data_IF_190275471147
#
_entry.id   IF_190275471147
#
_cell.length_a   1.000
_cell.length_b   1.000
_cell.length_c   1.000
_cell.angle_alpha   90.00
_cell.angle_beta   90.00
_cell.angle_gamma   90.00
#
_symmetry.space_group_name_H-M   'P 1'
#
loop_
_entity.id
_entity.type
_entity.pdbx_description
1 polymer ?
#
# COMPACT_ATOMS: atom_id res chain seq x y z
N UNK A 1 11.36 1.00 10.68
CA UNK A 1 10.40 1.89 8.89
C UNK A 1 10.01 -0.14 8.47
N UNK A 2 8.68 0.11 7.97
CA UNK A 2 7.73 -0.77 7.48
C UNK A 2 7.25 -0.07 6.51
N UNK A 3 7.51 -0.23 5.02
CA UNK A 3 6.34 -0.26 3.96
C UNK A 3 5.70 -1.31 3.47
N UNK A 4 4.06 -0.54 3.13
CA UNK A 4 3.11 -1.66 3.08
C UNK A 4 2.62 -1.24 1.77
N UNK A 5 2.11 -1.79 0.77
CA UNK A 5 1.78 -1.63 -0.35
C UNK A 5 0.26 -2.11 -0.06
N UNK A 6 -0.51 -0.82 0.30
CA UNK A 6 -1.81 -0.59 0.22
C UNK A 6 -2.72 -0.42 -1.19
N UNK A 7 -2.14 0.20 -1.57
CA UNK A 7 -2.68 0.33 -3.42
C UNK A 7 -4.48 0.51 -3.45
N UNK A 8 -4.71 -0.81 -3.37
CA UNK A 8 -6.13 -0.64 -3.50
C UNK A 8 -7.15 0.09 -1.80
N UNK A 9 -6.36 0.32 -1.11
CA UNK A 9 -7.21 0.99 -0.12
C UNK A 9 -8.10 2.52 -0.95
N UNK A 10 -9.32 2.64 -0.42
CA UNK A 10 -10.37 2.96 -0.81
C UNK A 10 -10.75 2.71 -1.99
N UNK A 11 -9.91 2.32 -2.91
CA UNK A 11 -10.09 2.04 -4.67
C UNK A 11 -11.06 0.75 -4.37
N UNK A 12 -10.39 0.03 -3.72
CA UNK A 12 -11.48 -1.36 -3.51
C UNK A 12 -12.48 -1.19 -2.27
N UNK A 13 -13.76 -1.68 -1.88
CA UNK A 13 -14.32 -1.18 -0.84
C UNK A 13 -14.45 -2.81 0.15
N UNK A 14 -13.95 -3.86 -0.54
CA UNK A 14 -14.08 -5.00 0.33
C UNK A 14 -12.45 -6.02 -0.41
N UNK A 15 -12.35 -7.18 0.46
CA UNK A 15 -11.00 -8.18 0.30
C UNK A 15 -9.86 -7.59 0.87
N UNK A 16 -8.87 -7.90 0.65
CA UNK A 16 -7.58 -7.28 0.87
C UNK A 16 -7.57 -6.28 1.39
N UNK A 17 -7.56 -4.78 0.68
CA UNK A 17 -7.54 -3.65 1.52
C UNK A 17 -8.08 -3.60 2.90
N UNK A 18 -9.26 -4.27 2.97
CA UNK A 18 -10.23 -4.54 4.98
C UNK A 18 -8.57 -4.91 5.83
N UNK A 19 -8.44 -5.48 5.70
CA UNK A 19 -7.52 -6.77 5.81
C UNK A 19 -5.76 -5.87 6.38
N UNK A 20 -5.71 -5.42 5.14
CA UNK A 20 -4.55 -4.15 5.29
C UNK A 20 -4.31 -3.02 5.82
N UNK A 21 -5.76 -2.35 6.02
CA UNK A 21 -6.23 -1.86 6.87
C UNK A 21 -6.01 -1.58 8.26
N UNK A 22 -6.50 -2.74 8.58
CA UNK A 22 -6.52 -3.38 10.29
C UNK A 22 -4.87 -3.66 10.18
N UNK A 23 -4.28 -4.03 10.04
CA UNK A 23 -2.83 -4.60 9.29
C UNK A 23 -2.27 -3.42 10.52
N UNK A 24 -2.47 -2.28 9.09
CA UNK A 24 -1.48 -1.01 9.53
C UNK A 24 -2.09 -0.33 10.56
N UNK A 25 -3.43 -0.89 11.08
CA UNK A 25 -3.94 0.05 12.08
C UNK A 25 -2.87 -0.55 13.92
N UNK A 26 -2.89 -1.72 13.62
CA UNK A 26 -2.64 -2.40 14.82
C UNK A 26 -1.29 -2.22 14.96
N UNK A 27 -0.26 -2.05 13.99
CA UNK A 27 0.99 -2.22 13.90
C UNK A 27 1.49 -0.76 14.08
N UNK A 28 0.27 0.95 13.58
CA UNK A 28 0.61 1.46 14.43
C UNK A 28 0.38 2.10 16.23
N UNK A 29 -0.12 1.10 16.24
CA UNK A 29 -1.17 0.96 17.50
C UNK A 29 0.29 0.48 18.64
N UNK A 30 1.17 -0.54 17.98
CA UNK A 30 2.08 -1.12 19.13
C UNK A 30 3.23 -0.57 18.56
N UNK A 31 3.19 0.73 17.99
CA UNK A 31 4.48 2.00 18.18
C UNK A 31 5.22 1.72 17.16
N UNK A 32 5.08 0.75 16.01
CA UNK A 32 5.76 0.48 14.62
C UNK A 32 5.82 1.95 13.95
N UNK A 33 7.23 1.86 13.32
CA UNK A 33 7.23 3.14 12.03
C UNK A 33 6.60 2.76 11.09
N UNK A 34 5.43 2.56 10.44
CA UNK A 34 5.02 1.74 9.02
C UNK A 34 4.67 3.38 7.94
N UNK A 35 5.30 3.11 6.85
CA UNK A 35 4.60 3.79 5.86
C UNK A 35 4.02 3.14 4.48
N UNK A 36 2.65 3.89 4.66
CA UNK A 36 1.69 2.81 3.88
C UNK A 36 1.61 3.30 2.80
N UNK A 37 1.37 3.14 1.43
CA UNK A 37 1.34 3.56 0.13
C UNK A 37 0.26 3.39 -0.05
N UNK A 38 -0.52 4.27 -0.21
CA UNK A 38 -2.47 4.12 -1.03
C UNK A 38 -1.61 4.55 -2.54
N UNK A 39 -3.20 4.23 -3.20
CA UNK A 39 -3.21 4.71 -4.47
C UNK A 39 -4.12 6.73 -4.07
N UNK A 40 -3.41 7.17 -4.87
CA UNK A 40 -3.91 9.11 -4.57
C UNK A 40 -5.30 8.82 -5.04
N UNK A 41 -6.24 9.51 -4.20
CA UNK A 41 -7.58 10.06 -4.66
C UNK A 41 -8.26 10.26 -5.37
N UNK A 42 -7.21 11.11 -6.09
CA UNK A 42 -7.97 11.95 -7.73
C UNK A 42 -7.89 10.95 -8.43
N UNK A 43 -6.98 9.72 -8.22
CA UNK A 43 -6.85 8.25 -9.12
C UNK A 43 -8.22 7.60 -8.83
N UNK A 44 -8.96 7.47 -7.56
CA UNK A 44 -9.88 6.49 -7.59
C UNK A 44 -10.84 6.47 -8.38
N UNK A 45 -11.23 7.36 -9.97
CA UNK A 45 -12.77 7.32 -10.61
C UNK A 45 -11.88 6.65 -11.52
N UNK A 46 -10.85 6.19 -11.63
CA UNK A 46 -10.40 5.71 -13.05
C UNK A 46 -10.53 4.20 -13.19
N UNK A 47 -11.09 3.87 -14.62
CA UNK A 47 -11.39 2.55 -15.30
C UNK A 47 -10.40 1.34 -14.37
N UNK A 48 -11.11 0.10 -13.82
CA UNK A 48 -10.23 -1.05 -13.66
C UNK A 48 -8.76 -1.36 -14.23
N UNK A 49 -8.87 -1.50 -15.38
CA UNK A 49 -8.22 -1.82 -16.41
C UNK A 49 -6.93 -0.42 -15.83
N UNK A 50 -6.90 0.48 -15.63
CA UNK A 50 -5.88 1.65 -15.53
C UNK A 50 -5.26 1.22 -14.17
N UNK A 51 -5.91 1.30 -13.07
CA UNK A 51 -5.50 0.43 -11.79
C UNK A 51 -4.62 -0.90 -11.87
N UNK A 52 -5.03 -1.96 -12.42
CA UNK A 52 -4.18 -2.72 -12.66
C UNK A 52 -2.90 -2.14 -13.62
N UNK A 53 -2.51 -1.53 -14.08
CA UNK A 53 -0.95 -1.34 -14.42
C UNK A 53 -0.49 -0.50 -13.28
N UNK A 54 -1.49 0.61 -12.81
CA UNK A 54 -0.98 1.59 -11.63
C UNK A 54 -0.33 0.59 -10.54
N UNK A 55 -1.32 -0.52 -10.06
CA UNK A 55 -0.89 -1.49 -9.24
C UNK A 55 1.11 -2.04 -9.43
N UNK A 56 0.68 -2.41 -10.49
CA UNK A 56 1.79 -3.35 -10.75
C UNK A 56 3.33 -1.98 -10.62
N UNK A 57 3.15 -0.76 -11.22
CA UNK A 57 4.06 0.08 -10.96
C UNK A 57 4.43 0.28 -9.52
N UNK A 58 3.25 0.24 -8.59
CA UNK A 58 3.30 0.65 -7.09
C UNK A 58 4.18 -0.49 -6.76
N UNK A 59 3.82 -1.98 -7.19
CA UNK A 59 4.21 -3.07 -6.22
C UNK A 59 5.96 -2.97 -7.11
N UNK A 60 5.99 -3.08 -8.14
CA UNK A 60 7.55 -3.78 -8.72
C UNK A 60 8.14 -2.79 -8.59
N UNK A 61 7.83 -0.89 -8.55
CA UNK A 61 8.83 0.12 -8.54
C UNK A 61 8.83 1.04 -7.37
N UNK A 62 7.16 1.54 -7.23
CA UNK A 62 7.26 2.56 -6.00
C UNK A 62 7.48 2.21 -4.84
N UNK A 63 7.04 0.87 -4.16
CA UNK A 63 7.05 0.09 -3.22
C UNK A 63 8.59 -0.26 -2.72
N UNK A 64 9.74 -0.68 -3.64
CA UNK A 64 10.69 -1.07 -2.90
C UNK A 64 11.58 0.32 -3.28
N UNK A 65 11.69 1.22 -4.19
CA UNK A 65 12.24 2.63 -4.06
C UNK A 65 11.88 3.24 -3.19
N UNK A 66 10.45 3.45 -2.72
CA UNK A 66 10.30 4.15 -1.03
C UNK A 66 11.10 2.79 -0.03
N UNK A 67 11.16 2.08 -0.07
CA UNK A 67 11.73 0.84 0.91
C UNK A 67 12.86 1.39 0.92
N UNK A 68 13.90 1.08 -0.16
CA UNK A 68 15.14 1.61 -0.62
C UNK A 68 15.41 3.13 0.13
N UNK A 69 14.83 4.48 -0.01
CA UNK A 69 15.27 5.45 0.39
C UNK A 69 14.74 5.64 1.95
N UNK A 70 13.68 4.94 2.67
CA UNK A 70 13.42 5.41 3.86
C UNK A 70 14.36 4.11 4.33
N UNK A 71 15.04 3.11 3.94
CA UNK A 71 16.05 2.16 4.61
C UNK A 71 14.82 1.50 5.36
N UNK A 72 13.78 1.05 4.87
CA UNK A 72 13.08 -0.15 5.49
C UNK A 72 13.37 -1.62 5.68
N UNK A 73 12.94 -2.13 7.13
CA UNK A 73 13.14 -2.80 7.41
C UNK A 73 12.58 -4.09 6.57
N UNK A 74 11.20 -4.02 6.32
CA UNK A 74 10.84 -5.17 5.55
C UNK A 74 9.40 -3.78 4.29
N UNK A 75 9.16 -4.53 2.88
CA UNK A 75 8.49 -4.41 2.42
C UNK A 75 7.40 -5.25 2.53
N UNK A 76 5.95 -5.21 3.16
CA UNK A 76 4.54 -6.30 2.99
C UNK A 76 4.03 -5.54 1.52
N UNK A 77 3.72 -6.80 1.00
CA UNK A 77 2.71 -6.99 -0.02
C UNK A 77 1.52 -7.57 0.35
N UNK A 78 0.24 -7.30 0.90
CA UNK A 78 -0.91 -8.21 1.49
C UNK A 78 -1.42 -8.44 -0.28
N UNK A 79 -1.22 -10.42 0.55
CA UNK A 79 -2.34 -10.80 -0.72
C UNK A 79 -3.22 -11.93 -0.26
#
# INVERSE_FOLDING_TARGET
MIVINNYFSGVLKRGIPIYTEELVLQMKKDSMQVCELTCPKVLYPLPAFIHNFLFIFYEQILTPLIGLILKSKFNIYPY
#
